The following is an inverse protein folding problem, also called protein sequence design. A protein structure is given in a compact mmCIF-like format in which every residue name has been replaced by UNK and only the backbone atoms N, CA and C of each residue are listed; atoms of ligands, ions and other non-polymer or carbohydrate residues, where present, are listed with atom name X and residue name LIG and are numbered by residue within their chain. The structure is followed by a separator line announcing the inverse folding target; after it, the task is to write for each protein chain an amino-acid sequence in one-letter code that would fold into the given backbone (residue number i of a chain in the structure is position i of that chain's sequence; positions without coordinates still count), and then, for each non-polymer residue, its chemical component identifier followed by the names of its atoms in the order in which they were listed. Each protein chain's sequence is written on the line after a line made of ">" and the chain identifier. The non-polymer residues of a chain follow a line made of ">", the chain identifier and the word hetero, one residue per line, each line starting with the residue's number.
data_IF_661059923297
#
_entry.id   IF_661059923297
#
_cell.length_a   1.000
_cell.length_b   1.000
_cell.length_c   1.000
_cell.angle_alpha   90.00
_cell.angle_beta   90.00
_cell.angle_gamma   90.00
#
_symmetry.space_group_name_H-M   'P 1'
#
loop_
_entity.id
_entity.type
_entity.pdbx_description
1 polymer ?
#
# COMPACT_ATOMS: atom_id res chain seq x y z
N UNK A 1 18.80 -5.39 5.53
CA UNK A 1 17.63 -4.44 4.96
C UNK A 1 16.31 -4.90 5.73
N UNK A 2 15.72 -3.68 5.73
CA UNK A 2 14.34 -4.05 6.55
C UNK A 2 13.30 -4.53 5.57
N UNK A 3 12.17 -5.22 5.44
CA UNK A 3 11.15 -5.35 4.81
C UNK A 3 9.63 -4.40 5.09
N UNK A 4 8.71 -3.90 4.72
CA UNK A 4 7.58 -4.21 4.96
C UNK A 4 6.25 -5.02 4.24
N UNK A 5 5.77 -5.79 4.80
CA UNK A 5 4.48 -6.48 3.73
C UNK A 5 3.46 -5.83 4.39
N UNK A 6 3.21 -5.93 2.85
CA UNK A 6 1.78 -4.55 2.97
C UNK A 6 0.86 -5.82 2.01
N UNK A 7 -0.45 -5.67 2.73
CA UNK A 7 -1.40 -6.32 2.42
C UNK A 7 -2.39 -5.39 1.65
N UNK A 8 -2.74 -5.71 0.77
CA UNK A 8 -3.56 -4.26 -0.07
C UNK A 8 -5.31 -5.08 -0.34
N UNK A 9 -5.76 -4.27 -0.28
CA UNK A 9 -7.05 -5.02 0.11
C UNK A 9 -7.85 -3.68 -1.18
N UNK A 10 -8.82 -4.44 -1.97
CA UNK A 10 -9.44 -3.22 -2.97
C UNK A 10 -11.11 -3.60 -2.33
N UNK A 11 -11.72 -2.41 -1.49
CA UNK A 11 -12.31 -2.68 -0.87
C UNK A 11 -13.74 -1.87 -2.05
N UNK A 12 -12.68 -1.16 -3.16
CA UNK A 12 -14.17 -0.40 -4.09
C UNK A 12 -15.00 -1.51 -4.52
N UNK A 13 -16.40 -0.62 -5.08
CA UNK A 13 -17.24 -1.45 -5.78
C UNK A 13 -16.74 -2.21 -7.25
N UNK A 14 -15.38 -1.61 -7.58
CA UNK A 14 -14.96 -1.63 -8.94
C UNK A 14 -13.71 -2.28 -9.26
N UNK A 15 -13.30 -2.89 -10.16
CA UNK A 15 -11.76 -3.29 -10.61
C UNK A 15 -11.18 -2.11 -10.63
N UNK A 16 -9.89 -2.07 -9.60
CA UNK A 16 -8.73 -0.68 -9.67
C UNK A 16 -7.34 -1.84 -10.84
N UNK A 17 -6.95 -0.82 -11.75
CA UNK A 17 -5.84 -1.13 -12.43
C UNK A 17 -5.06 0.09 -12.45
N UNK A 18 -3.55 -1.01 -13.19
CA UNK A 18 -2.42 0.34 -13.14
C UNK A 18 -2.12 0.97 -11.56
N UNK A 19 -2.35 -0.20 -10.83
CA UNK A 19 -1.91 0.29 -9.00
C UNK A 19 -0.24 0.29 -8.70
N UNK A 20 0.17 1.62 -9.02
CA UNK A 20 1.32 1.83 -8.64
C UNK A 20 1.95 2.24 -7.08
N UNK A 21 2.71 1.54 -6.16
CA UNK A 21 3.24 1.99 -5.08
C UNK A 21 4.61 2.60 -5.47
N UNK A 22 4.58 3.80 -4.44
CA UNK A 22 5.73 4.51 -4.89
C UNK A 22 6.36 4.89 -3.26
N UNK A 23 6.86 4.29 -2.69
CA UNK A 23 7.96 4.93 -1.77
C UNK A 23 8.79 4.99 -1.50
N UNK A 24 10.06 4.24 -0.64
CA UNK A 24 11.38 3.62 -0.75
C UNK A 24 11.41 2.53 -2.00
N UNK A 25 10.83 1.64 -2.41
CA UNK A 25 10.38 0.68 -3.66
C UNK A 25 9.62 1.15 -4.40
N UNK A 26 9.28 1.05 -5.76
CA UNK A 26 8.04 1.10 -6.54
C UNK A 26 7.91 -0.43 -6.81
N UNK A 27 6.58 -0.57 -7.13
CA UNK A 27 5.79 -1.87 -7.39
C UNK A 27 4.66 -1.47 -8.26
N UNK A 28 4.81 -2.00 -8.92
CA UNK A 28 3.26 -2.63 -10.00
C UNK A 28 2.68 -3.68 -9.54
N UNK A 29 1.45 -3.22 -9.63
CA UNK A 29 0.09 -4.60 -10.18
C UNK A 29 -0.55 -3.86 -10.55
N UNK A 30 -1.14 -5.25 -11.36
CA UNK A 30 -1.89 -4.89 -13.00
C UNK A 30 -3.17 -4.67 -13.05
N UNK A 31 -3.58 -5.51 -11.92
CA UNK A 31 -5.11 -5.53 -11.15
C UNK A 31 -5.66 -5.38 -9.95
N UNK A 32 -6.94 -5.28 -9.28
CA UNK A 32 -6.91 -5.85 -8.28
C UNK A 32 -8.49 -5.97 -8.42
N UNK A 33 -9.47 -7.20 -8.43
CA UNK A 33 -10.82 -7.07 -8.55
C UNK A 33 -11.46 -6.43 -6.61
N UNK A 34 -12.96 -5.91 -6.84
CA UNK A 34 -13.71 -6.26 -5.69
C UNK A 34 -13.42 -7.68 -4.29
N UNK A 35 -13.06 -6.89 -3.48
CA UNK A 35 -12.34 -7.80 -2.37
C UNK A 35 -11.43 -8.40 -2.59
N UNK A 36 -10.75 -8.68 -3.34
CA UNK A 36 -9.47 -8.90 -3.78
C UNK A 36 -8.27 -8.46 -2.89
N UNK A 37 -7.34 -9.46 -2.67
CA UNK A 37 -6.19 -8.76 -1.87
C UNK A 37 -4.75 -9.25 -2.65
N UNK A 38 -3.69 -8.43 -2.63
CA UNK A 38 -2.51 -8.89 -3.06
C UNK A 38 -1.23 -7.69 -1.82
N UNK A 39 -0.60 -9.22 -1.36
CA UNK A 39 0.73 -9.15 -0.66
C UNK A 39 2.16 -8.75 -1.21
N UNK A 40 2.58 -7.45 -0.90
CA UNK A 40 3.75 -7.15 -1.87
C UNK A 40 4.54 -7.02 -0.32
N UNK A 41 5.86 -6.97 -1.11
CA UNK A 41 7.45 -6.47 0.21
C UNK A 41 7.76 -5.57 -0.32
N UNK A 42 7.95 -4.26 0.41
CA UNK A 42 8.67 -3.26 0.24
C UNK A 42 9.86 -3.53 1.09
N UNK A 43 10.85 -2.98 0.15
CA UNK A 43 12.26 -2.97 1.02
C UNK A 43 12.45 -1.47 1.47
N UNK A 44 12.76 -1.17 2.71
CA UNK A 44 13.10 -0.04 3.08
C UNK A 44 14.47 0.61 3.75
N UNK A 45 14.90 1.08 3.03
CA UNK A 45 16.32 1.48 3.35
C UNK A 45 16.97 2.67 3.80
N UNK A 46 15.51 3.80 4.53
CA UNK A 46 16.01 5.08 5.07
C UNK A 46 14.41 5.69 5.32
N UNK A 47 14.27 6.46 6.04
CA UNK A 47 12.78 6.98 6.10
C UNK A 47 11.77 7.59 5.28
N UNK A 48 10.90 7.09 4.73
CA UNK A 48 10.06 7.26 3.66
C UNK A 48 8.50 7.13 3.85
N UNK A 49 7.65 7.75 2.69
CA UNK A 49 6.33 7.73 2.83
C UNK A 49 6.17 6.00 1.69
N UNK A 50 5.00 5.58 1.79
CA UNK A 50 4.55 4.85 1.03
C UNK A 50 2.84 5.24 0.33
N UNK A 51 2.76 5.90 -1.05
CA UNK A 51 1.83 5.81 -1.49
C UNK A 51 1.26 4.87 -2.72
N UNK A 52 0.11 5.16 -3.17
CA UNK A 52 -0.84 4.13 -4.16
C UNK A 52 -1.07 5.12 -5.03
N UNK A 53 -1.07 4.87 -6.13
CA UNK A 53 -1.74 5.55 -7.43
C UNK A 53 -2.39 4.56 -8.35
N UNK A 54 -3.76 4.65 -8.60
CA UNK A 54 -4.46 3.47 -9.25
C UNK A 54 -5.64 3.73 -10.16
N UNK A 55 -5.57 3.33 -11.21
CA UNK A 55 -6.86 3.51 -12.13
C UNK A 55 -8.11 2.98 -11.67
N UNK A 56 -9.00 3.94 -11.62
CA UNK A 56 -10.74 3.15 -11.35
C UNK A 56 -11.89 4.40 -12.11
N UNK A 57 -12.19 3.22 -13.01
CA UNK A 57 -12.88 3.74 -14.69
C UNK A 57 -12.50 4.83 -15.29
N UNK A 58 -10.88 5.04 -15.81
CA UNK A 58 -9.84 5.76 -16.37
C UNK A 58 -10.04 7.10 -15.31
N UNK A 59 -9.74 7.16 -13.83
CA UNK A 59 -9.83 7.92 -13.37
C UNK A 59 -8.64 7.60 -12.51
N UNK A 60 -7.28 8.52 -12.60
CA UNK A 60 -6.10 8.02 -11.33
C UNK A 60 -6.73 8.94 -10.38
N UNK A 61 -6.65 7.52 -9.39
CA UNK A 61 -7.11 8.06 -7.89
C UNK A 61 -5.44 7.93 -7.18
N UNK A 62 -5.18 8.91 -5.83
CA UNK A 62 -4.01 8.95 -5.50
C UNK A 62 -4.19 8.03 -3.62
N UNK A 63 -3.74 7.51 -3.06
CA UNK A 63 -4.07 7.62 -1.44
C UNK A 63 -2.31 7.33 -1.20
N UNK A 64 -2.48 7.92 0.43
CA UNK A 64 -1.59 7.45 1.19
C UNK A 64 -1.55 6.46 1.98
N UNK A 65 -1.02 5.34 2.21
CA UNK A 65 -1.09 4.17 2.31
C UNK A 65 -0.37 3.88 3.63
N UNK A 66 0.74 4.33 3.66
CA UNK A 66 1.76 4.60 4.67
C UNK A 66 2.56 5.87 4.85
N UNK A 67 2.11 6.95 5.96
CA UNK A 67 2.16 8.31 6.34
C UNK A 67 4.04 8.31 6.24
N UNK A 68 4.30 7.70 7.16
CA UNK A 68 5.75 7.84 7.71
C UNK A 68 6.43 5.74 8.18
N UNK A 69 7.28 5.18 7.33
CA UNK A 69 7.83 4.41 7.59
C UNK A 69 9.52 4.58 7.80
N UNK A 70 10.07 3.98 8.90
CA UNK A 70 11.81 4.11 8.94
C UNK A 70 11.91 2.82 9.54
N UNK A 71 13.32 2.50 9.43
CA UNK A 71 13.97 0.99 9.36
C UNK A 71 14.19 0.65 10.63
N UNK A 72 12.99 0.73 11.63
CA UNK A 72 13.32 0.12 13.41
C UNK A 72 13.02 -1.15 13.39
N UNK A 73 12.45 -1.91 12.22
CA UNK A 73 11.55 -3.31 12.43
C UNK A 73 10.75 -3.61 11.44
N UNK A 74 10.77 -4.81 10.79
CA UNK A 74 9.77 -4.79 9.51
C UNK A 74 8.53 -5.32 10.19
N UNK A 75 7.47 -4.76 9.06
CA UNK A 75 6.33 -4.64 9.87
C UNK A 75 4.94 -5.04 8.91
N UNK A 76 3.84 -5.74 9.18
CA UNK A 76 2.96 -5.86 8.73
C UNK A 76 1.76 -5.01 8.30
N UNK A 77 1.63 -4.44 7.27
CA UNK A 77 0.44 -3.66 7.03
C UNK A 77 -0.87 -4.17 5.81
N UNK A 78 -2.16 -3.85 6.72
CA UNK A 78 -2.81 -3.78 5.86
C UNK A 78 -3.51 -2.89 5.32
N UNK A 79 -4.02 -2.16 4.27
CA UNK A 79 -4.24 -0.91 3.55
C UNK A 79 -5.81 -1.35 2.08
N UNK A 80 -6.51 -0.90 2.85
CA UNK A 80 -7.72 -0.74 2.11
C UNK A 80 -7.95 0.10 1.33
N UNK A 81 -7.65 0.13 -0.57
CA UNK A 81 -7.85 0.92 -1.00
C UNK A 81 -9.36 1.21 -1.42
N UNK A 82 -9.46 2.79 -1.42
CA UNK A 82 -10.78 3.67 -1.55
C UNK A 82 -11.18 3.62 -0.30
N UNK A 83 -10.73 3.97 0.80
CA UNK A 83 -11.23 4.28 1.96
C UNK A 83 -10.03 5.43 2.58
N UNK A 84 -11.08 6.85 2.57
CA UNK A 84 -10.55 7.79 2.89
C UNK A 84 -9.59 7.63 4.04
N UNK A 85 -9.77 6.53 4.86
CA UNK A 85 -8.73 6.39 5.85
C UNK A 85 -7.50 5.95 6.14
N UNK A 86 -6.51 6.71 6.88
CA UNK A 86 -5.42 6.33 7.04
C UNK A 86 -5.12 5.59 7.46
N UNK A 87 -4.48 4.85 7.31
CA UNK A 87 -3.80 3.30 7.88
C UNK A 87 -3.46 3.79 9.56
N UNK A 88 -4.10 2.66 10.67
CA UNK A 88 -3.34 3.40 12.09
C UNK A 88 -2.23 1.97 12.13
N UNK A 89 -0.57 2.27 12.22
CA UNK A 89 0.20 2.09 12.49
C UNK A 89 0.16 1.20 14.00
N UNK A 90 -0.07 0.14 14.10
CA UNK A 90 0.44 -0.47 15.48
C UNK A 90 1.34 -1.30 15.54
N UNK A 91 2.33 -0.59 15.53
CA UNK A 91 3.84 -1.04 16.27
C UNK A 91 3.59 -2.16 17.20
N UNK A 92 3.82 -3.29 16.68
CA UNK A 92 3.75 -4.94 17.86
C UNK A 92 5.28 -4.36 18.14
N UNK A 93 5.63 -4.10 19.22
CA UNK A 93 6.41 -4.14 20.25
C UNK A 93 6.51 -5.69 20.66
N UNK A 94 8.00 -6.37 20.35
CA UNK A 94 7.98 -7.73 20.86
C UNK A 94 9.05 -7.35 21.78
#
# INVERSE_FOLDING_TARGET
>A
MNTIRLTLTNVTDKNISDINIIGCESKVISDLGPGEEKEIWIGIYGDCQIDISYNKDGQVLNETAVGYCTNSGGGKIKYNIGTSKKPNFKTASY
#
